data_IF_557825886824
#
_entry.id   IF_557825886824
#
_cell.length_a   1.000
_cell.length_b   1.000
_cell.length_c   1.000
_cell.angle_alpha   90.00
_cell.angle_beta   90.00
_cell.angle_gamma   90.00
#
_symmetry.space_group_name_H-M   'P 1'
#
loop_
_entity.id
_entity.type
_entity.pdbx_description
1 polymer ?
#
# COMPACT_ATOMS: atom_id res chain seq x y z
N UNK A 1 -1.12 -6.19 20.38
CA UNK A 1 -0.09 -7.12 19.40
C UNK A 1 -0.63 -6.69 17.93
N UNK A 2 -1.74 -7.53 17.63
CA UNK A 2 -2.36 -7.51 16.30
C UNK A 2 -1.95 -6.19 15.47
N UNK A 3 -2.55 -5.27 15.98
CA UNK A 3 -2.46 -3.46 15.55
C UNK A 3 -1.09 -3.06 15.55
N UNK A 4 -0.16 -3.48 16.13
CA UNK A 4 0.89 -3.05 16.20
C UNK A 4 1.61 -3.60 14.86
N UNK A 5 1.58 -4.93 15.01
CA UNK A 5 1.73 -5.37 13.52
C UNK A 5 1.38 -5.21 12.59
N UNK A 6 0.11 -4.66 12.01
CA UNK A 6 -1.16 -4.12 11.11
C UNK A 6 -0.02 -2.61 10.99
N UNK A 7 -0.05 -1.88 11.83
CA UNK A 7 0.98 -0.44 11.70
C UNK A 7 2.21 -0.76 11.27
N UNK A 8 3.12 -1.79 11.77
CA UNK A 8 4.68 -1.90 10.71
C UNK A 8 4.81 -2.41 9.28
N UNK A 9 3.64 -3.36 9.24
CA UNK A 9 3.35 -3.74 7.98
C UNK A 9 2.72 -2.48 7.15
N UNK A 10 2.05 -1.52 7.71
CA UNK A 10 1.21 -0.39 7.07
C UNK A 10 2.47 0.86 6.31
N UNK A 11 3.72 0.63 7.68
CA UNK A 11 4.49 1.50 7.26
C UNK A 11 5.36 1.06 6.33
N UNK A 12 5.76 -0.28 6.22
CA UNK A 12 6.45 -0.62 5.28
C UNK A 12 5.81 -0.35 4.01
N UNK A 13 4.48 -0.87 3.60
CA UNK A 13 3.69 -0.67 2.48
C UNK A 13 3.82 0.71 2.07
N UNK A 14 3.63 1.59 3.20
CA UNK A 14 3.66 3.01 2.77
C UNK A 14 4.86 3.53 2.06
N UNK A 15 5.70 2.72 2.71
CA UNK A 15 7.35 2.79 2.45
C UNK A 15 8.11 2.27 0.64
N UNK A 16 7.24 1.37 0.39
CA UNK A 16 7.31 0.76 -0.78
C UNK A 16 6.26 1.52 -1.87
N UNK A 17 5.25 1.87 -1.58
CA UNK A 17 4.37 2.75 -2.36
C UNK A 17 4.88 4.23 -3.06
N UNK A 18 5.38 4.70 -1.86
CA UNK A 18 6.30 6.32 -2.08
C UNK A 18 7.60 5.68 -2.82
N UNK A 19 8.34 4.84 -2.41
CA UNK A 19 9.69 4.15 -3.37
C UNK A 19 8.65 4.11 -4.95
N UNK A 20 7.85 3.40 -5.16
CA UNK A 20 7.21 3.65 -6.54
C UNK A 20 6.91 5.00 -7.27
N UNK A 21 6.34 5.55 -6.71
CA UNK A 21 5.85 6.51 -7.31
C UNK A 21 7.20 7.69 -7.47
N UNK A 22 8.58 7.47 -6.64
CA UNK A 22 9.76 8.62 -6.32
C UNK A 22 10.37 7.55 -7.57
N UNK A 23 9.93 6.54 -8.28
CA UNK A 23 10.96 5.68 -8.97
C UNK A 23 10.72 6.20 -10.69
N UNK A 24 9.50 7.02 -11.05
CA UNK A 24 9.36 7.46 -12.22
C UNK A 24 9.11 6.81 -13.48
N UNK A 25 9.02 5.47 -13.17
CA UNK A 25 8.87 4.01 -14.13
C UNK A 25 8.12 4.19 -15.20
N UNK A 26 7.93 3.89 -16.54
CA UNK A 26 6.78 4.58 -17.91
C UNK A 26 5.88 4.01 -17.64
N UNK A 27 5.70 3.04 -16.70
CA UNK A 27 4.46 1.75 -16.36
C UNK A 27 3.48 2.91 -15.64
N UNK A 28 4.23 3.90 -14.67
CA UNK A 28 3.41 4.82 -14.09
C UNK A 28 2.73 6.00 -15.22
N UNK A 29 3.02 5.93 -16.08
CA UNK A 29 2.63 6.98 -17.51
C UNK A 29 1.48 6.19 -17.61
N UNK A 30 1.06 4.74 -17.76
CA UNK A 30 -0.18 4.50 -18.39
C UNK A 30 -1.23 4.48 -17.10
N UNK A 31 -0.98 5.11 -16.24
CA UNK A 31 -1.87 5.28 -14.87
C UNK A 31 -2.83 6.33 -15.21
N UNK A 32 -4.19 6.52 -14.58
CA UNK A 32 -5.32 7.64 -14.99
C UNK A 32 -4.94 8.40 -14.12
N UNK A 33 -4.74 9.92 -14.89
CA UNK A 33 -4.12 11.08 -14.71
C UNK A 33 -4.64 11.17 -13.08
N UNK A 34 -5.55 10.89 -12.36
CA UNK A 34 -6.43 10.85 -10.76
C UNK A 34 -5.36 10.38 -10.00
N UNK A 35 -4.86 9.37 -10.64
CA UNK A 35 -3.92 8.56 -9.65
C UNK A 35 -2.19 9.19 -9.93
N UNK A 36 -1.79 10.06 -10.86
CA UNK A 36 -0.57 10.84 -11.12
C UNK A 36 -0.65 12.05 -10.29
N UNK A 37 -1.52 12.76 -10.34
CA UNK A 37 -2.33 14.35 -10.13
C UNK A 37 -1.71 13.95 -8.71
N UNK A 38 -1.20 15.21 -8.18
CA UNK A 38 -0.78 15.19 -6.65
C UNK A 38 0.94 14.77 -6.64
N UNK A 39 1.43 14.21 -7.65
CA UNK A 39 2.34 13.18 -6.85
C UNK A 39 2.04 11.72 -6.68
N UNK A 40 1.14 11.00 -6.62
CA UNK A 40 0.55 9.51 -6.08
C UNK A 40 0.12 10.38 -5.12
N UNK A 41 -0.08 11.17 -4.05
CA UNK A 41 -1.18 11.49 -2.91
C UNK A 41 -2.34 11.06 -2.43
N UNK A 42 -3.07 10.75 -3.62
CA UNK A 42 -4.37 9.85 -3.43
C UNK A 42 -4.03 8.56 -3.70
N UNK A 43 -3.43 8.10 -3.61
CA UNK A 43 -2.56 6.70 -3.68
C UNK A 43 -2.23 6.21 -2.16
N UNK A 44 -1.44 6.94 -1.48
CA UNK A 44 -0.90 7.30 -0.72
C UNK A 44 -2.10 7.46 0.74
N UNK A 45 -3.34 8.20 -0.16
CA UNK A 45 -4.61 8.32 0.90
C UNK A 45 -5.39 7.14 0.99
N UNK A 46 -5.59 6.51 -0.07
CA UNK A 46 -6.06 5.23 -0.15
C UNK A 46 -5.44 4.08 0.99
N UNK A 47 -4.42 4.32 0.39
CA UNK A 47 -3.62 2.88 1.29
C UNK A 47 -3.72 3.35 2.70
N UNK A 48 -3.69 4.53 3.01
CA UNK A 48 -4.07 4.92 4.92
C UNK A 48 -5.30 4.71 5.36
N UNK A 49 -6.67 5.00 3.96
CA UNK A 49 -8.14 4.35 4.37
C UNK A 49 -7.77 2.71 4.25
N UNK A 50 -7.09 2.14 3.62
CA UNK A 50 -7.26 0.95 3.85
C UNK A 50 -6.54 -0.26 5.12
N UNK A 51 -5.61 0.55 5.70
CA UNK A 51 -4.97 0.19 6.90
C UNK A 51 -5.62 0.54 8.23
N UNK A 52 -6.36 1.52 7.98
CA UNK A 52 -7.07 2.65 8.87
C UNK A 52 -8.20 1.46 9.51
N UNK A 53 -8.35 1.18 7.73
CA UNK A 53 -10.58 0.51 7.84
C UNK A 53 -9.59 -0.90 8.68
N UNK A 54 -8.72 -1.62 8.42
CA UNK A 54 -8.12 -2.94 8.85
C UNK A 54 -7.61 -2.94 10.32
N UNK A 55 -7.31 -1.75 10.66
CA UNK A 55 -7.03 -1.16 12.08
C UNK A 55 -7.90 -1.37 12.93
N UNK A 56 -9.45 -0.82 12.61
CA UNK A 56 -10.08 -0.51 13.29
C UNK A 56 -11.06 -1.61 13.34
N UNK A 57 -11.41 -2.37 12.32
CA UNK A 57 -11.65 -4.04 12.31
C UNK A 57 -11.22 -4.64 12.73
N UNK A 58 -10.37 -4.96 12.73
CA UNK A 58 -9.08 -5.61 13.37
C UNK A 58 -9.26 -5.19 15.35
N UNK A 59 -9.39 -4.18 15.52
CA UNK A 59 -9.98 -3.41 16.90
C UNK A 59 -11.34 -3.94 18.01
N UNK A 60 -12.07 -4.16 16.71
CA UNK A 60 -13.47 -4.74 16.84
C UNK A 60 -13.73 -6.19 16.56
N UNK A 61 -12.86 -6.77 17.09
CA UNK A 61 -12.57 -8.70 17.46
C UNK A 61 -12.94 -9.16 15.65
N UNK A 62 -12.47 -8.58 15.07
CA UNK A 62 -12.31 -9.35 13.45
C UNK A 62 -11.64 -9.39 13.21
N UNK A 63 -10.85 -10.37 13.12
CA UNK A 63 -9.17 -10.59 12.87
C UNK A 63 -8.79 -10.83 11.56
N UNK A 64 -10.30 -11.61 10.49
CA UNK A 64 -10.29 -11.37 9.27
C UNK A 64 -9.50 -10.38 8.31
N UNK A 65 -9.85 -9.15 9.09
CA UNK A 65 -9.45 -8.08 8.27
C UNK A 65 -8.39 -7.73 8.08
N UNK A 66 -7.29 -8.29 9.50
CA UNK A 66 -6.27 -8.48 9.12
C UNK A 66 -5.03 -9.24 8.68
N UNK A 67 -5.68 -10.26 8.67
CA UNK A 67 -5.54 -11.55 7.53
C UNK A 67 -5.97 -10.74 6.04
N UNK A 68 -6.93 -10.22 5.63
CA UNK A 68 -6.82 -9.15 4.17
C UNK A 68 -5.82 -8.27 4.25
N UNK A 69 -5.74 -7.65 5.26
CA UNK A 69 -4.83 -6.37 5.06
C UNK A 69 -2.86 -6.95 4.80
N UNK A 70 -3.27 -7.94 5.39
CA UNK A 70 -1.79 -9.03 5.51
C UNK A 70 -1.46 -9.24 3.93
N UNK A 71 -2.26 -10.42 3.76
CA UNK A 71 -2.29 -10.48 1.97
C UNK A 71 -2.23 -9.33 0.94
N UNK A 72 -3.25 -8.12 1.13
CA UNK A 72 -2.76 -7.21 0.35
C UNK A 72 -1.55 -6.21 0.53
N UNK A 73 -1.12 -6.27 1.30
CA UNK A 73 0.60 -6.15 1.24
C UNK A 73 1.52 -6.95 1.17
N UNK A 74 1.48 -7.94 0.68
CA UNK A 74 1.83 -8.71 0.08
C UNK A 74 1.56 -8.49 -1.52
N UNK A 75 0.98 -8.58 -1.86
CA UNK A 75 0.56 -8.25 -3.43
C UNK A 75 1.52 -7.22 -3.82
N UNK A 76 1.25 -6.18 -2.57
CA UNK A 76 1.48 -3.92 -3.24
C UNK A 76 3.20 -4.54 -3.31
N UNK A 77 3.33 -4.94 -1.96
CA UNK A 77 5.11 -5.28 -2.09
C UNK A 77 5.71 -6.32 -2.74
N UNK A 78 5.37 -7.46 -3.61
CA UNK A 78 5.87 -8.38 -4.71
C UNK A 78 5.29 -7.44 -6.06
N UNK A 79 4.59 -6.07 -6.17
CA UNK A 79 3.69 -5.26 -7.20
C UNK A 79 5.37 -4.60 -7.25
N UNK A 80 5.48 -3.45 -5.92
CA UNK A 80 6.80 -2.74 -5.56
C UNK A 80 8.03 -3.32 -5.98
N UNK A 81 8.49 -4.64 -5.87
CA UNK A 81 9.38 -5.28 -6.29
C UNK A 81 9.72 -5.55 -7.82
N UNK A 82 8.69 -6.12 -8.18
CA UNK A 82 8.99 -6.62 -9.77
C UNK A 82 9.11 -4.57 -10.61
N UNK A 83 7.95 -3.70 -10.36
CA UNK A 83 8.58 -2.26 -10.78
C UNK A 83 9.73 -1.80 -10.20
N UNK A 84 10.35 -1.65 -9.43
CA UNK A 84 11.47 -1.17 -8.86
C UNK A 84 12.58 -2.09 -9.07
N UNK A 85 12.51 -3.48 -9.95
CA UNK A 85 13.21 -4.06 -10.24
C UNK A 85 13.16 -3.70 -12.03
N UNK A 86 12.86 -3.26 -12.06
CA UNK A 86 12.26 -3.02 -14.06
C UNK A 86 12.05 -4.16 -14.66
N UNK A 87 11.28 -5.24 -13.55
CA UNK A 87 10.79 -6.78 -14.35
C UNK A 87 9.56 -6.35 -15.05
N UNK A 88 8.80 -5.08 -14.91
CA UNK A 88 7.81 -4.45 -15.41
C UNK A 88 8.10 -3.45 -15.67
#
# INVERSE_FOLDING_TARGET
MLLGILFVLGMANFAMHKAMLESNHPVLDSLPAAFRAGGGRISLALEFLILLLAMLLAAHDWPAASWIYAFYSVLNGVTAWLLLNHRI
#
